data_IF_948706816519
#
_entry.id   IF_948706816519
#
_cell.length_a   1.000
_cell.length_b   1.000
_cell.length_c   1.000
_cell.angle_alpha   90.00
_cell.angle_beta   90.00
_cell.angle_gamma   90.00
#
_symmetry.space_group_name_H-M   'P 1'
#
loop_
_entity.id
_entity.type
_entity.pdbx_description
1 polymer ?
#
# COMPACT_ATOMS: atom_id res chain seq x y z
N UNK A 1 10.81 8.33 0.12
CA UNK A 1 11.12 8.32 -1.35
C UNK A 1 11.04 7.29 -1.49
N UNK A 2 10.37 6.54 -3.09
CA UNK A 2 9.82 5.13 -3.38
C UNK A 2 11.45 4.83 -4.24
N UNK A 3 12.13 4.16 -3.65
CA UNK A 3 13.17 3.56 -4.30
C UNK A 3 13.41 2.86 -5.22
N UNK A 4 12.20 1.92 -5.11
CA UNK A 4 12.39 0.41 -6.34
C UNK A 4 11.17 0.88 -6.90
N UNK A 5 11.43 0.39 -8.42
CA UNK A 5 10.16 0.07 -9.11
C UNK A 5 10.45 -1.45 -10.22
N UNK A 6 9.68 -1.94 -10.25
CA UNK A 6 9.69 -3.20 -11.33
C UNK A 6 9.17 -3.25 -12.02
N UNK A 7 9.33 -3.92 -13.74
CA UNK A 7 8.69 -4.14 -14.50
C UNK A 7 7.35 -4.49 -14.42
N UNK A 8 6.52 -3.86 -15.39
CA UNK A 8 5.07 -4.35 -15.31
C UNK A 8 4.84 -4.91 -16.78
N UNK A 9 4.31 -6.16 -16.70
CA UNK A 9 3.41 -6.69 -18.15
C UNK A 9 2.04 -7.10 -18.03
N UNK A 10 1.78 -6.17 -18.88
CA UNK A 10 0.06 -6.55 -19.32
C UNK A 10 -0.21 -8.02 -19.81
N UNK A 11 -0.94 -8.69 -19.78
CA UNK A 11 -1.57 -10.09 -20.73
C UNK A 11 -1.86 -9.34 -22.15
N UNK A 12 -1.74 -10.04 -23.15
CA UNK A 12 -2.22 -10.00 -24.18
C UNK A 12 -3.96 -9.19 -24.58
N UNK A 13 -4.66 -10.28 -23.70
CA UNK A 13 -6.01 -10.23 -23.60
C UNK A 13 -6.11 -8.77 -22.78
N UNK A 14 -5.79 -7.67 -21.93
CA UNK A 14 -5.74 -6.76 -21.14
C UNK A 14 -5.09 -5.58 -22.51
N UNK A 15 -3.81 -5.89 -23.33
CA UNK A 15 -3.56 -4.99 -24.23
C UNK A 15 -4.21 -4.95 -25.43
N UNK A 16 -5.24 -5.83 -25.84
CA UNK A 16 -6.43 -6.13 -27.12
C UNK A 16 -7.28 -5.05 -26.29
N UNK A 17 -8.16 -5.14 -25.11
CA UNK A 17 -9.05 -4.31 -24.31
C UNK A 17 -8.80 -3.09 -24.37
N UNK A 18 -7.51 -1.93 -24.13
CA UNK A 18 -6.83 -1.25 -24.32
C UNK A 18 -7.15 -0.40 -25.69
N UNK A 19 -6.84 -1.38 -26.82
CA UNK A 19 -6.64 -0.92 -28.17
C UNK A 19 -8.04 -0.58 -28.35
N UNK A 20 -9.08 -1.39 -28.14
CA UNK A 20 -10.45 -1.51 -28.12
C UNK A 20 -10.92 -0.16 -27.79
N UNK A 21 -10.51 0.54 -26.09
CA UNK A 21 -10.98 1.36 -25.39
C UNK A 21 -10.42 2.53 -26.07
N UNK A 22 -9.32 2.79 -26.49
CA UNK A 22 -8.66 4.01 -27.18
C UNK A 22 -9.05 4.21 -28.90
N UNK A 23 -9.89 3.32 -29.32
CA UNK A 23 -10.42 3.32 -30.65
C UNK A 23 -11.38 4.09 -30.62
N UNK A 24 -12.23 4.33 -29.61
CA UNK A 24 -13.68 4.80 -29.31
C UNK A 24 -13.19 6.34 -28.44
N UNK A 25 -12.06 6.16 -27.86
CA UNK A 25 -11.69 7.75 -26.95
C UNK A 25 -12.00 9.25 -27.54
N UNK A 26 -12.25 10.17 -27.08
CA UNK A 26 -11.98 11.22 -27.65
C UNK A 26 -10.19 11.82 -28.35
N UNK A 27 -9.22 11.59 -29.25
CA UNK A 27 -8.00 11.94 -29.35
C UNK A 27 -7.56 13.23 -28.94
N UNK A 28 -8.73 14.55 -28.70
CA UNK A 28 -8.27 16.04 -28.65
C UNK A 28 -7.89 15.43 -27.30
N UNK A 29 -8.44 14.89 -26.02
CA UNK A 29 -8.47 14.98 -25.06
C UNK A 29 -7.82 13.80 -23.88
N UNK A 30 -7.49 12.89 -24.78
CA UNK A 30 -6.75 11.90 -23.97
C UNK A 30 -5.38 11.74 -24.54
N UNK A 31 -4.04 11.19 -23.93
CA UNK A 31 -2.72 10.93 -24.08
C UNK A 31 -3.02 9.32 -24.46
N UNK A 32 -2.72 8.69 -25.67
CA UNK A 32 -3.08 7.39 -25.84
C UNK A 32 -1.69 6.64 -24.64
N UNK A 33 -0.81 7.11 -24.25
CA UNK A 33 0.33 6.24 -23.25
C UNK A 33 -0.49 6.35 -22.29
N UNK A 34 -0.84 7.86 -21.45
CA UNK A 34 -1.11 7.90 -20.04
C UNK A 34 -2.59 7.06 -19.92
N UNK A 35 -3.42 7.50 -20.70
CA UNK A 35 -4.72 6.94 -20.97
C UNK A 35 -4.94 5.53 -21.02
N UNK A 36 -4.13 4.58 -21.66
CA UNK A 36 -3.73 3.69 -21.99
C UNK A 36 -3.33 2.93 -21.50
N UNK A 37 -2.73 2.82 -20.53
CA UNK A 37 -2.06 2.89 -19.62
C UNK A 37 -3.17 2.56 -18.00
N UNK A 38 -3.74 3.78 -18.19
CA UNK A 38 -4.53 3.50 -17.08
C UNK A 38 -5.69 2.58 -16.94
N UNK A 39 -6.36 2.26 -18.07
CA UNK A 39 -7.39 1.33 -18.89
C UNK A 39 -6.34 0.39 -18.73
N UNK A 40 -5.10 -0.33 -18.35
CA UNK A 40 -4.38 -1.57 -18.47
C UNK A 40 -4.56 -1.67 -17.16
N UNK A 41 -3.93 -0.58 -16.67
CA UNK A 41 -4.04 -0.87 -14.85
C UNK A 41 -5.67 -1.56 -14.09
N UNK A 42 -6.53 -0.49 -14.64
CA UNK A 42 -7.90 -1.11 -14.55
C UNK A 42 -8.58 -2.33 -14.62
N UNK A 43 -8.22 -2.71 -16.00
CA UNK A 43 -8.58 -4.58 -15.98
C UNK A 43 -7.92 -5.23 -16.07
N UNK A 44 -6.67 -5.18 -14.63
CA UNK A 44 -6.46 -5.93 -14.13
C UNK A 44 -6.34 -5.81 -12.19
N UNK A 45 -7.12 -4.95 -12.34
CA UNK A 45 -7.74 -4.38 -10.49
C UNK A 45 -7.69 -3.50 -9.91
N UNK A 46 -6.62 -2.38 -10.88
CA UNK A 46 -6.26 -1.13 -10.13
C UNK A 46 -6.97 0.02 -10.27
N UNK A 47 -7.57 0.72 -8.98
CA UNK A 47 -8.55 1.79 -8.78
C UNK A 47 -7.16 3.12 -9.18
N UNK A 48 -7.27 4.19 -10.18
CA UNK A 48 -6.06 5.49 -9.87
C UNK A 48 -6.86 5.83 -8.58
N UNK A 49 -5.85 6.63 -7.87
CA UNK A 49 -6.17 7.48 -6.38
C UNK A 49 -6.27 9.07 -7.28
N UNK A 50 -7.54 9.59 -7.10
CA UNK A 50 -7.73 10.79 -7.54
C UNK A 50 -8.12 12.21 -6.34
N UNK A 51 -7.43 12.94 -6.45
CA UNK A 51 -7.77 14.54 -5.43
C UNK A 51 -9.01 14.82 -5.29
N UNK A 52 -9.55 15.05 -4.67
CA UNK A 52 -10.77 15.53 -4.29
C UNK A 52 -11.74 16.56 -5.54
N UNK A 53 -10.44 17.16 -6.15
CA UNK A 53 -10.96 17.89 -7.67
C UNK A 53 -10.65 17.08 -8.93
N UNK A 54 -10.98 15.66 -8.62
CA UNK A 54 -10.64 14.78 -9.72
C UNK A 54 -9.50 14.73 -10.99
N UNK A 55 -8.65 15.20 -10.23
CA UNK A 55 -7.39 14.99 -10.76
C UNK A 55 -6.68 13.84 -10.08
N UNK A 56 -5.84 12.96 -11.08
CA UNK A 56 -4.61 12.23 -10.53
C UNK A 56 -3.68 12.28 -10.01
N UNK A 57 -3.46 11.88 -8.49
CA UNK A 57 -2.65 11.86 -7.75
C UNK A 57 -1.08 11.37 -8.01
N UNK A 58 -0.10 12.39 -8.01
CA UNK A 58 0.90 11.69 -9.03
C UNK A 58 2.44 12.33 -8.23
N UNK A 59 3.37 11.18 -8.52
CA UNK A 59 4.55 11.26 -8.03
C UNK A 59 5.42 11.27 -8.91
N UNK A 60 6.72 11.33 -8.61
CA UNK A 60 7.87 11.49 -9.57
C UNK A 60 8.31 10.08 -9.45
N UNK A 61 8.53 9.88 -10.78
CA UNK A 61 9.16 8.44 -11.07
C UNK A 61 10.63 8.27 -10.98
N UNK A 62 11.49 7.58 -10.62
CA UNK A 62 12.38 7.18 -9.78
C UNK A 62 13.36 6.36 -11.09
N UNK A 63 12.77 6.10 -12.08
CA UNK A 63 13.16 5.44 -13.30
C UNK A 63 13.54 6.31 -14.45
N UNK A 64 12.44 7.10 -14.56
CA UNK A 64 12.28 7.67 -15.36
C UNK A 64 12.71 9.53 -15.30
N UNK A 65 12.97 9.71 -14.04
CA UNK A 65 13.48 11.07 -13.72
C UNK A 65 12.19 12.58 -14.42
N UNK A 66 11.85 12.33 -15.45
CA UNK A 66 10.96 13.24 -16.29
C UNK A 66 9.71 12.60 -16.48
N UNK A 67 9.12 12.23 -15.90
CA UNK A 67 8.36 11.44 -15.83
C UNK A 67 7.13 11.54 -14.60
N UNK A 68 5.46 11.47 -14.57
CA UNK A 68 5.38 11.20 -13.69
C UNK A 68 4.93 10.02 -13.92
N UNK A 69 4.60 9.15 -11.87
CA UNK A 69 4.05 7.90 -11.60
C UNK A 69 2.43 7.93 -10.81
N UNK A 70 1.66 7.44 -11.42
CA UNK A 70 0.28 7.74 -11.08
C UNK A 70 -0.12 6.94 -9.71
N UNK A 71 -0.40 7.35 -8.51
CA UNK A 71 -1.24 6.45 -7.83
C UNK A 71 -2.10 5.53 -7.44
N UNK A 72 -1.84 4.17 -7.84
CA UNK A 72 -3.10 3.31 -7.98
C UNK A 72 -3.63 2.56 -6.21
N UNK A 73 -4.36 1.96 -6.49
CA UNK A 73 -4.80 1.51 -4.95
C UNK A 73 -5.07 -0.09 -5.69
N UNK A 74 -5.14 -1.04 -5.30
CA UNK A 74 -5.50 -2.80 -5.02
C UNK A 74 -5.44 -2.91 -3.42
N UNK A 75 -6.24 -4.00 -3.02
CA UNK A 75 -6.52 -4.75 -1.65
C UNK A 75 -5.23 -4.20 -1.10
N UNK A 76 -6.44 -3.31 -0.49
CA UNK A 76 -5.57 -1.93 1.09
C UNK A 76 -4.21 -1.69 0.42
N UNK A 77 -3.38 -1.89 -0.46
CA UNK A 77 -2.20 -1.12 -0.62
C UNK A 77 -2.36 0.05 -1.76
N UNK A 78 -1.57 0.97 -1.81
CA UNK A 78 -1.34 1.57 -2.91
C UNK A 78 0.38 1.95 -3.17
N UNK A 79 0.02 1.84 -5.04
CA UNK A 79 1.25 1.88 -5.69
C UNK A 79 1.48 2.93 -6.57
N UNK A 80 2.56 3.37 -6.85
CA UNK A 80 3.05 4.12 -7.99
C UNK A 80 3.41 3.33 -9.21
N UNK A 81 2.80 3.80 -10.28
CA UNK A 81 2.99 3.19 -11.41
C UNK A 81 3.35 4.14 -12.78
N UNK A 82 4.38 4.54 -13.37
CA UNK A 82 4.68 4.93 -14.64
C UNK A 82 3.86 4.13 -15.97
N UNK A 83 3.17 5.21 -16.70
CA UNK A 83 2.97 4.86 -18.32
C UNK A 83 4.48 4.58 -19.08
N UNK A 84 4.97 5.58 -18.74
CA UNK A 84 6.44 6.03 -19.82
C UNK A 84 7.25 4.87 -19.90
N UNK A 85 7.83 4.57 -18.63
CA UNK A 85 9.06 3.15 -17.99
C UNK A 85 8.35 1.69 -17.71
N UNK A 86 6.59 1.90 -17.46
CA UNK A 86 6.26 0.62 -17.77
C UNK A 86 6.45 -0.07 -16.60
N UNK A 87 6.73 0.73 -15.21
CA UNK A 87 6.74 -0.13 -14.07
C UNK A 87 6.07 0.36 -12.59
N UNK A 88 5.76 -0.38 -11.62
CA UNK A 88 4.88 0.03 -10.44
C UNK A 88 5.92 -0.98 -9.11
N UNK A 89 5.60 0.27 -8.20
CA UNK A 89 6.41 -0.17 -6.72
C UNK A 89 5.58 -1.35 -6.58
N UNK A 90 6.36 -1.84 -4.96
CA UNK A 90 5.73 -3.68 -4.61
C UNK A 90 4.21 -2.97 -3.90
N UNK A 91 4.35 -1.94 -3.92
CA UNK A 91 2.81 -1.65 -2.97
C UNK A 91 3.18 -1.41 -1.64
N UNK A 92 2.34 -0.25 -1.10
CA UNK A 92 2.62 -0.68 0.74
C UNK A 92 1.36 -0.26 1.36
N UNK A 93 1.20 -0.49 2.15
CA UNK A 93 0.11 -1.47 3.05
C UNK A 93 -0.51 -0.52 3.34
N UNK A 94 -2.05 0.05 3.58
CA UNK A 94 -2.85 1.50 4.52
C UNK A 94 -2.86 0.83 5.80
N UNK A 95 -1.64 0.99 6.62
CA UNK A 95 -1.62 0.47 8.20
C UNK A 95 -2.70 1.81 8.75
N UNK A 96 -2.66 3.21 8.26
CA UNK A 96 -3.19 4.14 8.86
C UNK A 96 -5.04 3.36 8.60
N UNK A 97 -5.53 2.65 7.69
CA UNK A 97 -7.13 2.21 7.68
C UNK A 97 -6.99 1.11 8.43
N UNK A 98 -5.97 0.14 8.53
CA UNK A 98 -6.03 -0.87 9.26
C UNK A 98 -6.03 -0.32 10.62
N UNK A 99 -4.82 0.12 11.13
CA UNK A 99 -5.56 0.61 12.78
C UNK A 99 -6.51 1.85 13.08
N UNK A 100 -7.46 1.57 12.42
CA UNK A 100 -8.71 2.31 13.03
C UNK A 100 -9.70 1.35 13.28
N UNK A 101 -9.28 0.27 13.00
CA UNK A 101 -9.99 -1.18 13.68
C UNK A 101 -10.01 -1.76 14.93
N UNK A 102 -10.68 -1.61 15.98
CA UNK A 102 -10.77 -1.76 16.94
C UNK A 102 -10.26 -3.49 17.43
N UNK A 103 -10.39 -4.41 16.77
CA UNK A 103 -9.70 -5.68 16.97
C UNK A 103 -7.95 -5.86 16.64
N UNK A 104 -7.68 -4.41 15.80
CA UNK A 104 -6.39 -4.76 15.68
C UNK A 104 -5.40 -3.74 16.73
N UNK A 105 -6.44 -3.72 18.17
CA UNK A 105 -5.85 -3.42 19.23
C UNK A 105 -4.99 -4.49 20.14
N UNK A 106 -3.59 -4.18 21.11
CA UNK A 106 -2.91 -4.71 21.33
C UNK A 106 -2.99 -4.56 22.77
N UNK A 107 -2.77 -5.14 23.75
CA UNK A 107 -2.44 -4.52 25.21
C UNK A 107 -0.85 -5.30 25.60
N UNK A 108 -0.19 -4.36 26.20
CA UNK A 108 1.03 -5.28 26.80
C UNK A 108 1.07 -5.33 28.21
N UNK A 109 1.35 -6.34 28.93
CA UNK A 109 1.46 -6.81 30.28
C UNK A 109 1.36 -5.72 31.56
N UNK A 110 1.92 -4.80 30.94
CA UNK A 110 1.34 -3.50 31.67
C UNK A 110 0.52 -2.71 31.09
N UNK A 111 -0.36 -3.01 30.47
CA UNK A 111 -1.81 -2.70 30.22
C UNK A 111 -1.93 -1.28 28.75
N UNK A 112 -0.76 -1.09 28.37
CA UNK A 112 -0.48 -0.15 27.52
C UNK A 112 -1.13 -0.30 25.96
N UNK A 113 -1.87 0.26 25.81
CA UNK A 113 -2.20 -0.07 24.06
C UNK A 113 -1.52 0.21 23.12
N UNK A 114 -1.42 -0.40 22.09
CA UNK A 114 -0.59 -0.71 20.34
C UNK A 114 -1.83 -1.00 19.66
N UNK A 115 -1.69 -0.76 18.49
CA UNK A 115 -2.29 -1.64 17.30
C UNK A 115 -1.37 -2.12 15.98
N UNK A 116 -1.54 -3.19 16.03
CA UNK A 116 -0.79 -4.02 14.79
C UNK A 116 -0.62 -3.15 13.74
N UNK A 117 0.09 -3.14 13.12
CA UNK A 117 0.37 -2.20 11.65
C UNK A 117 0.90 -3.30 10.17
N UNK A 118 1.69 -4.31 10.52
CA UNK A 118 1.99 -4.85 9.75
C UNK A 118 3.63 -6.21 10.17
N UNK A 119 3.29 -7.17 9.94
CA UNK A 119 3.93 -8.55 10.69
C UNK A 119 4.55 -8.30 12.24
N UNK A 120 5.62 -7.80 12.61
CA UNK A 120 5.61 -7.56 13.88
C UNK A 120 5.90 -6.01 14.25
N UNK A 121 5.57 -4.83 13.15
CA UNK A 121 5.73 -3.93 13.93
C UNK A 121 3.72 -3.37 14.84
N UNK A 122 4.09 -2.51 15.53
CA UNK A 122 3.23 -2.15 16.41
C UNK A 122 3.49 -0.83 16.29
N UNK A 123 2.05 -0.28 15.98
CA UNK A 123 1.91 1.58 16.68
C UNK A 123 1.13 2.26 17.93
N UNK A 124 1.98 2.90 18.38
CA UNK A 124 1.41 3.81 19.46
C UNK A 124 0.65 4.55 18.84
N UNK A 125 -0.33 5.37 18.65
CA UNK A 125 -1.69 6.52 18.33
C UNK A 125 -1.19 7.54 19.59
N UNK A 126 -0.83 7.18 20.81
CA UNK A 126 -0.71 8.55 21.77
C UNK A 126 0.29 9.08 21.45
N UNK A 127 1.77 8.57 21.40
CA UNK A 127 3.13 9.01 20.87
C UNK A 127 2.90 8.91 19.45
N UNK A 128 2.40 8.51 18.39
CA UNK A 128 2.54 8.82 17.46
C UNK A 128 3.94 7.86 17.03
N UNK A 129 4.15 6.47 17.07
CA UNK A 129 5.32 6.04 17.25
C UNK A 129 5.67 4.40 16.84
N UNK A 130 6.13 3.71 15.87
CA UNK A 130 6.03 2.34 15.60
C UNK A 130 7.27 1.95 16.54
N UNK A 131 6.78 0.39 16.85
CA UNK A 131 7.70 -0.27 17.43
C UNK A 131 7.78 -1.60 16.56
N UNK A 132 8.47 -2.22 17.00
CA UNK A 132 9.15 -4.07 16.46
C UNK A 132 9.43 -5.05 17.73
N UNK A 133 8.41 -5.68 17.50
CA UNK A 133 7.94 -6.64 18.50
C UNK A 133 8.89 -7.62 17.86
N UNK A 134 9.82 -8.14 19.16
CA UNK A 134 11.51 -9.25 19.09
C UNK A 134 10.26 -10.48 19.32
N UNK A 135 10.84 -11.54 18.75
CA UNK A 135 10.61 -12.85 19.36
C UNK A 135 10.40 -13.02 20.88
N UNK A 136 10.17 -12.14 22.07
CA UNK A 136 10.03 -12.47 23.47
C UNK A 136 8.82 -11.28 23.74
N UNK A 137 8.48 -10.99 22.30
CA UNK A 137 7.58 -9.48 23.17
C UNK A 137 7.29 -8.08 23.38
N UNK A 138 9.12 -8.11 23.69
CA UNK A 138 9.58 -7.03 24.11
C UNK A 138 9.17 -5.77 22.44
N UNK A 139 9.07 -4.54 23.02
CA UNK A 139 9.05 -3.78 21.97
C UNK A 139 10.59 -2.96 21.91
N UNK A 140 10.74 -3.04 20.57
CA UNK A 140 12.10 -2.20 19.97
C UNK A 140 12.39 -0.87 19.59
N UNK A 141 13.36 -0.21 19.30
CA UNK A 141 13.25 0.39 18.56
C UNK A 141 14.90 0.78 18.07
N UNK A 142 15.40 0.39 16.41
CA UNK A 142 16.68 0.46 16.33
C UNK A 142 17.35 -0.97 17.79
N UNK A 143 16.64 -1.93 17.22
CA UNK A 143 17.06 -3.30 17.90
C UNK A 143 17.56 -2.83 19.75
N UNK A 144 16.92 -2.12 20.03
CA UNK A 144 17.06 -1.60 21.61
C UNK A 144 15.68 -1.96 22.30
N UNK A 145 15.23 -2.79 23.38
CA UNK A 145 14.31 -2.96 23.71
C UNK A 145 13.83 -1.82 24.86
N UNK A 146 12.64 -1.64 24.86
CA UNK A 146 11.53 -0.68 25.87
C UNK A 146 11.00 -1.56 26.61
N UNK A 147 11.65 -1.58 27.95
CA UNK A 147 11.06 -2.42 28.57
C UNK A 147 10.00 -1.26 29.81
N UNK A 148 9.49 0.05 29.63
CA UNK A 148 9.05 0.24 30.64
C UNK A 148 7.52 0.44 29.76
N UNK A 149 7.52 0.04 28.72
CA UNK A 149 5.81 -0.27 28.10
C UNK A 149 5.62 -1.35 28.01
N UNK A 150 6.49 -2.43 28.73
CA UNK A 150 6.31 -4.00 28.87
C UNK A 150 6.30 -4.72 27.32
N UNK A 151 5.53 -5.73 27.74
CA UNK A 151 5.60 -7.09 26.20
C UNK A 151 4.37 -7.11 25.48
N UNK A 152 4.28 -7.12 24.53
CA UNK A 152 3.24 -7.74 23.77
C UNK A 152 2.85 -9.52 24.06
N UNK A 153 1.79 -10.03 24.32
CA UNK A 153 1.82 -11.28 23.85
C UNK A 153 2.12 -11.58 22.44
N UNK A 154 3.18 -12.59 22.23
CA UNK A 154 3.44 -12.85 20.76
C UNK A 154 1.85 -13.72 19.76
N UNK A 155 1.56 -14.73 20.86
CA UNK A 155 -0.24 -15.50 20.00
C UNK A 155 -1.35 -14.12 19.86
N UNK A 156 -0.92 -12.75 20.84
CA UNK A 156 -1.59 -11.79 20.18
C UNK A 156 -1.59 -10.87 18.79
N UNK A 157 -0.16 -10.83 19.07
CA UNK A 157 0.83 -10.27 17.77
C UNK A 157 0.16 -11.07 16.34
N UNK A 158 0.21 -12.53 16.52
CA UNK A 158 0.03 -13.34 15.40
C UNK A 158 -1.38 -13.69 15.06
N UNK A 159 -2.18 -13.54 16.22
CA UNK A 159 -3.78 -13.56 15.74
C UNK A 159 -3.88 -12.28 14.78
N UNK A 160 -3.15 -11.01 15.26
CA UNK A 160 -3.95 -9.88 14.68
C UNK A 160 -3.27 -9.77 13.40
N UNK A 161 -1.89 -10.67 13.06
CA UNK A 161 -1.44 -10.49 11.47
C UNK A 161 -2.15 -10.84 10.67
N UNK A 162 -2.50 -12.71 11.48
CA UNK A 162 -3.64 -13.59 10.35
C UNK A 162 -4.75 -12.73 10.18
N UNK A 163 -5.55 -11.84 11.32
CA UNK A 163 -6.51 -10.77 10.59
C UNK A 163 -6.47 -9.68 9.78
N UNK A 164 -4.77 -9.22 9.85
CA UNK A 164 -4.48 -8.75 8.85
C UNK A 164 -4.58 -9.10 7.24
N UNK A 165 -3.83 -10.61 7.17
CA UNK A 165 -4.07 -11.01 5.89
C UNK A 165 -4.93 -11.21 5.09
N UNK A 166 -6.49 -11.50 6.36
CA UNK A 166 -7.40 -12.37 5.92
C UNK A 166 -8.28 -11.26 5.22
N UNK A 167 -8.13 -9.76 6.11
CA UNK A 167 -8.43 -8.42 5.40
C UNK A 167 -8.42 -8.10 4.50
N UNK A 168 -6.62 -7.84 3.94
CA UNK A 168 -5.90 -7.99 2.76
C UNK A 168 -6.65 -8.64 1.52
N UNK A 169 -6.58 -10.12 1.70
CA UNK A 169 -7.48 -10.75 1.15
C UNK A 169 -8.82 -10.77 0.47
N UNK A 170 -9.29 -10.21 1.92
CA UNK A 170 -11.32 -10.31 1.82
C UNK A 170 -11.55 -9.11 0.80
N UNK A 171 -10.58 -7.62 0.43
CA UNK A 171 -10.28 -6.56 -0.10
C UNK A 171 -10.56 -6.72 -1.76
N UNK A 172 -11.80 -6.79 -2.20
CA UNK A 172 -11.92 -7.01 -3.59
C UNK A 172 -11.44 -5.70 -4.74
#
# INVERSE_FOLDING_TARGET
MFTKFFPLIFPAPVLEQVRQRLAVADKQVIDETITGFTYAMQAIGYTPSLHPAGCLILSECQNCKSSYATRYEMKHHFYFACPHCQTITKGIFKAAIWNQREENRLLTTKGEEFWHSEGHTVYDRKHRQSYEVDERGNLTQDDIPDYVLGRIDTAQLEDAERRRLAWIESAD
#
